data_IF_926568431105
#
_entry.id   IF_926568431105
#
_cell.length_a   1.000
_cell.length_b   1.000
_cell.length_c   1.000
_cell.angle_alpha   90.00
_cell.angle_beta   90.00
_cell.angle_gamma   90.00
#
_symmetry.space_group_name_H-M   'P 1'
#
loop_
_entity.id
_entity.type
_entity.pdbx_description
1 polymer ?
#
# COMPACT_ATOMS: atom_id res chain seq x y z
N UNK A 1 14.30 -62.62 -19.80
CA UNK A 1 15.34 -62.94 -19.20
C UNK A 1 16.57 -62.39 -19.43
N UNK A 2 16.84 -61.57 -19.33
CA UNK A 2 18.06 -60.62 -19.81
C UNK A 2 18.99 -60.55 -18.32
N UNK A 3 20.02 -60.97 -18.35
CA UNK A 3 20.75 -61.26 -16.50
C UNK A 3 21.67 -59.73 -15.88
N UNK A 4 21.24 -58.55 -17.36
CA UNK A 4 22.53 -57.42 -16.44
C UNK A 4 21.34 -56.50 -16.51
N UNK A 5 19.85 -56.88 -16.80
CA UNK A 5 19.18 -55.71 -16.22
C UNK A 5 19.01 -54.65 -14.94
N UNK A 6 19.45 -53.40 -14.74
CA UNK A 6 19.72 -52.85 -13.53
C UNK A 6 18.31 -52.15 -12.79
N UNK A 7 18.49 -52.04 -11.57
CA UNK A 7 17.09 -51.53 -10.69
C UNK A 7 17.13 -49.78 -11.19
N UNK A 8 16.03 -49.45 -11.74
CA UNK A 8 16.20 -48.05 -12.12
C UNK A 8 16.06 -48.19 -14.15
N UNK A 9 16.55 -48.67 -14.72
CA UNK A 9 16.55 -49.01 -16.45
C UNK A 9 15.24 -49.05 -16.94
N UNK A 10 15.36 -48.39 -18.16
CA UNK A 10 13.58 -48.47 -18.80
C UNK A 10 14.09 -49.80 -19.96
N UNK A 11 13.58 -50.52 -19.98
CA UNK A 11 13.31 -51.95 -20.95
C UNK A 11 12.40 -51.76 -21.86
N UNK A 12 13.02 -50.90 -23.64
CA UNK A 12 12.54 -50.99 -24.38
C UNK A 12 11.69 -51.97 -24.84
N UNK A 13 10.56 -52.41 -25.19
CA UNK A 13 10.03 -53.42 -26.09
C UNK A 13 9.46 -53.20 -27.63
N UNK A 14 9.98 -53.80 -28.76
CA UNK A 14 9.75 -53.57 -29.50
C UNK A 14 8.26 -53.50 -30.05
N UNK A 15 7.41 -52.63 -30.55
CA UNK A 15 5.82 -52.65 -30.82
C UNK A 15 5.57 -52.98 -32.16
N UNK A 16 5.17 -54.04 -32.55
CA UNK A 16 4.69 -54.75 -33.88
C UNK A 16 3.52 -53.82 -34.49
N UNK A 17 4.42 -53.50 -36.15
CA UNK A 17 3.61 -52.36 -36.66
C UNK A 17 2.35 -52.92 -37.20
N UNK A 18 1.41 -54.22 -37.05
CA UNK A 18 0.51 -54.78 -37.17
C UNK A 18 -0.76 -54.14 -36.11
N UNK A 19 -0.31 -53.18 -35.29
CA UNK A 19 -1.24 -52.45 -34.20
C UNK A 19 -1.22 -50.97 -34.87
N UNK A 20 -0.63 -50.48 -35.78
CA UNK A 20 -0.78 -49.52 -36.75
C UNK A 20 -1.39 -49.70 -38.30
N UNK A 21 -2.30 -50.52 -38.80
CA UNK A 21 -2.40 -50.70 -40.04
C UNK A 21 -3.60 -50.61 -39.95
N UNK A 22 -4.03 -49.44 -40.90
CA UNK A 22 -5.55 -49.87 -41.73
C UNK A 22 -5.90 -48.00 -41.54
N UNK A 23 -7.11 -47.83 -42.00
CA UNK A 23 -7.49 -46.51 -42.30
C UNK A 23 -7.87 -45.81 -40.72
N UNK A 24 -8.40 -46.50 -40.33
CA UNK A 24 -8.46 -45.86 -38.53
C UNK A 24 -7.32 -45.44 -37.96
N UNK A 25 -6.25 -46.09 -37.98
CA UNK A 25 -5.02 -46.20 -37.04
C UNK A 25 -4.20 -45.11 -37.94
N UNK A 26 -4.20 -44.68 -39.40
CA UNK A 26 -3.54 -43.31 -39.92
C UNK A 26 -4.43 -41.76 -39.60
N UNK A 27 -5.35 -42.01 -39.11
CA UNK A 27 -6.75 -41.17 -38.62
C UNK A 27 -6.04 -40.18 -37.50
N UNK A 28 -6.14 -41.64 -36.59
CA UNK A 28 -5.58 -41.90 -35.22
C UNK A 28 -4.16 -40.73 -35.19
N UNK A 29 -3.54 -41.06 -35.95
CA UNK A 29 -1.90 -40.87 -36.04
C UNK A 29 -2.07 -39.43 -36.29
N UNK A 30 -2.63 -38.99 -37.37
CA UNK A 30 -2.96 -38.02 -37.66
C UNK A 30 -3.41 -36.55 -36.68
N UNK A 31 -4.55 -37.29 -36.45
CA UNK A 31 -4.97 -36.38 -34.94
C UNK A 31 -4.00 -36.42 -33.60
N UNK A 32 -2.98 -37.25 -33.62
CA UNK A 32 -2.08 -37.13 -32.51
C UNK A 32 -1.04 -36.14 -33.20
N UNK A 33 -0.55 -36.47 -34.26
CA UNK A 33 0.13 -35.25 -34.65
C UNK A 33 -0.25 -34.03 -34.70
N UNK A 34 -1.38 -33.78 -34.93
CA UNK A 34 -1.82 -32.48 -34.91
C UNK A 34 -1.94 -31.52 -33.97
N UNK A 35 -2.38 -32.75 -32.74
CA UNK A 35 -2.21 -32.30 -31.42
C UNK A 35 -0.84 -32.39 -30.74
N UNK A 36 -0.08 -32.88 -31.56
CA UNK A 36 1.25 -32.48 -30.92
C UNK A 36 2.08 -31.10 -31.67
N UNK A 37 1.78 -30.75 -32.89
CA UNK A 37 1.92 -29.98 -33.28
C UNK A 37 1.72 -28.57 -32.52
N UNK A 38 0.26 -28.63 -32.25
CA UNK A 38 -0.32 -27.59 -31.75
C UNK A 38 0.16 -27.54 -30.23
N UNK A 39 0.52 -28.29 -29.49
CA UNK A 39 0.77 -28.21 -28.48
C UNK A 39 2.12 -27.68 -28.37
N UNK A 40 3.11 -27.52 -29.25
CA UNK A 40 4.52 -27.05 -29.56
C UNK A 40 4.35 -25.59 -29.97
N UNK A 41 3.01 -25.27 -30.93
CA UNK A 41 2.53 -24.06 -31.34
C UNK A 41 2.06 -23.19 -29.85
N UNK A 42 1.66 -23.79 -29.10
CA UNK A 42 1.64 -23.11 -27.92
C UNK A 42 1.92 -22.92 -26.69
N UNK A 43 3.42 -23.93 -26.60
CA UNK A 43 4.30 -23.61 -25.77
C UNK A 43 5.23 -22.25 -26.18
N UNK A 44 5.41 -22.19 -27.61
CA UNK A 44 6.06 -21.19 -27.98
C UNK A 44 5.83 -19.84 -27.88
N UNK A 45 3.99 -20.02 -28.28
CA UNK A 45 3.14 -18.83 -27.91
C UNK A 45 3.53 -18.61 -26.75
N UNK A 46 3.58 -18.80 -25.51
CA UNK A 46 3.44 -18.65 -24.36
C UNK A 46 4.91 -18.44 -24.07
N UNK A 47 6.15 -19.18 -24.45
CA UNK A 47 7.69 -18.26 -24.16
C UNK A 47 7.88 -17.00 -24.76
N UNK A 48 7.34 -16.72 -25.91
CA UNK A 48 7.55 -15.63 -26.47
C UNK A 48 6.52 -14.23 -26.12
N UNK A 49 5.33 -14.45 -25.07
CA UNK A 49 4.92 -13.06 -24.34
C UNK A 49 4.87 -13.69 -22.84
N UNK A 50 5.73 -14.51 -22.47
CA UNK A 50 6.16 -15.00 -20.93
C UNK A 50 6.87 -13.40 -20.58
N UNK A 51 7.92 -12.99 -21.29
CA UNK A 51 8.73 -12.60 -21.67
C UNK A 51 8.28 -10.96 -22.06
N UNK A 52 7.12 -10.59 -22.43
CA UNK A 52 6.78 -9.59 -23.15
C UNK A 52 5.56 -8.80 -21.73
N UNK A 53 5.06 -9.55 -20.76
CA UNK A 53 4.81 -8.95 -19.43
C UNK A 53 5.25 -7.55 -18.58
N UNK A 54 4.87 -6.48 -18.97
CA UNK A 54 4.98 -5.25 -18.78
C UNK A 54 4.98 -4.48 -20.23
N UNK A 55 5.25 -4.61 -21.15
CA UNK A 55 5.20 -4.08 -22.23
C UNK A 55 3.92 -4.08 -22.99
N UNK A 56 3.96 -3.03 -24.06
CA UNK A 56 2.86 -2.46 -24.89
C UNK A 56 2.54 -2.99 -25.84
N UNK A 57 1.40 -3.89 -26.04
CA UNK A 57 0.97 -4.80 -27.70
C UNK A 57 -0.42 -3.51 -28.60
N UNK A 58 0.07 -4.00 -29.75
CA UNK A 58 -0.99 -3.47 -30.54
C UNK A 58 -1.81 -4.84 -31.07
N UNK A 59 -2.84 -4.55 -31.43
CA UNK A 59 -4.08 -6.27 -31.47
C UNK A 59 -5.15 -5.28 -32.54
N UNK A 60 -6.23 -5.93 -33.10
CA UNK A 60 -6.88 -6.28 -33.60
C UNK A 60 -8.15 -6.81 -33.09
N UNK A 61 -9.00 -5.59 -32.56
CA UNK A 61 -10.33 -6.10 -31.88
C UNK A 61 -11.23 -7.04 -32.70
N UNK A 62 -11.10 -8.27 -32.31
CA UNK A 62 -11.79 -9.74 -32.78
C UNK A 62 -13.35 -9.52 -32.59
N UNK A 63 -13.80 -9.47 -31.12
CA UNK A 63 -15.23 -9.56 -30.83
C UNK A 63 -15.32 -8.81 -29.29
N UNK A 64 -16.31 -7.91 -29.51
CA UNK A 64 -16.33 -7.09 -27.64
C UNK A 64 -17.69 -8.11 -27.28
N UNK A 65 -17.74 -8.77 -26.19
CA UNK A 65 -18.27 -9.35 -25.21
C UNK A 65 -18.61 -8.21 -24.04
N UNK A 66 -20.00 -8.93 -23.12
CA UNK A 66 -20.46 -8.00 -22.27
C UNK A 66 -19.10 -8.06 -20.93
N UNK A 67 -18.24 -9.30 -20.56
CA UNK A 67 -17.87 -9.69 -19.88
C UNK A 67 -16.37 -8.68 -20.15
N UNK A 68 -16.07 -8.57 -21.62
CA UNK A 68 -14.95 -7.95 -22.24
C UNK A 68 -14.50 -7.81 -23.77
N UNK A 69 -13.24 -7.39 -24.12
CA UNK A 69 -13.09 -7.87 -25.46
C UNK A 69 -11.94 -8.73 -25.95
N UNK A 70 -12.25 -9.65 -26.98
CA UNK A 70 -11.08 -10.16 -27.30
C UNK A 70 -10.38 -9.27 -28.76
N UNK A 71 -9.45 -9.47 -28.55
CA UNK A 71 -8.32 -8.82 -29.52
C UNK A 71 -7.16 -10.10 -30.17
N UNK A 72 -6.95 -9.73 -31.33
CA UNK A 72 -6.40 -10.32 -32.44
C UNK A 72 -4.35 -10.12 -32.37
N UNK A 73 -3.59 -10.77 -31.26
CA UNK A 73 -1.97 -10.03 -32.25
C UNK A 73 -1.46 -10.71 -33.10
N UNK A 74 -1.94 -11.75 -34.00
CA UNK A 74 -2.03 -11.91 -34.90
C UNK A 74 -1.29 -13.72 -34.68
N UNK A 75 -0.70 -13.90 -33.70
CA UNK A 75 0.31 -15.11 -33.63
C UNK A 75 -1.13 -16.05 -32.33
N UNK A 76 -1.49 -14.88 -31.20
CA UNK A 76 -2.10 -15.10 -30.29
C UNK A 76 -3.32 -14.39 -30.07
N UNK A 77 -4.23 -14.31 -29.13
CA UNK A 77 -5.55 -13.78 -28.47
C UNK A 77 -5.11 -13.19 -27.67
N UNK A 78 -5.45 -12.64 -27.25
CA UNK A 78 -5.44 -11.58 -25.76
C UNK A 78 -7.02 -11.39 -25.58
N UNK A 79 -7.20 -10.98 -24.08
CA UNK A 79 -8.26 -10.74 -23.57
C UNK A 79 -8.39 -9.35 -22.65
N UNK A 80 -9.11 -8.32 -23.05
CA UNK A 80 -9.41 -7.38 -22.35
C UNK A 80 -10.28 -7.42 -21.67
N UNK A 81 -10.60 -7.58 -20.02
CA UNK A 81 -11.64 -7.47 -19.14
C UNK A 81 -12.34 -6.10 -19.41
N UNK A 82 -13.45 -6.05 -19.13
CA UNK A 82 -14.77 -5.03 -19.03
C UNK A 82 -14.30 -3.79 -17.71
N UNK A 83 -13.20 -4.20 -16.64
CA UNK A 83 -13.20 -3.69 -15.81
C UNK A 83 -11.45 -2.86 -15.75
N UNK A 84 -10.65 -3.37 -16.96
CA UNK A 84 -9.17 -2.76 -17.71
C UNK A 84 -9.38 -2.02 -18.52
N UNK A 85 -10.59 -2.34 -18.91
CA UNK A 85 -10.98 -0.97 -19.85
C UNK A 85 -11.74 0.54 -19.27
N UNK A 86 -10.93 1.21 -20.19
CA UNK A 86 -11.71 2.93 -19.88
C UNK A 86 -12.40 2.85 -19.86
N UNK A 87 -13.37 3.62 -19.03
CA UNK A 87 -14.85 3.67 -18.88
C UNK A 87 -15.49 4.28 -20.40
N UNK A 88 -15.17 5.32 -21.02
CA UNK A 88 -15.22 5.81 -22.12
C UNK A 88 -15.13 5.57 -23.09
N UNK A 89 -14.33 4.62 -23.36
CA UNK A 89 -13.96 3.68 -24.10
C UNK A 89 -14.83 2.99 -24.93
N UNK A 90 -14.95 2.70 -26.15
CA UNK A 90 -16.24 1.41 -26.32
C UNK A 90 -15.10 0.94 -28.33
N UNK A 91 -15.08 -0.46 -27.77
CA UNK A 91 -14.33 -1.52 -29.38
C UNK A 91 -15.52 -1.63 -30.09
N UNK A 92 -14.99 -1.25 -31.64
CA UNK A 92 -16.19 -2.04 -32.26
C UNK A 92 -14.82 -3.16 -33.03
N UNK A 93 -14.99 -4.19 -33.56
CA UNK A 93 -14.73 -5.36 -34.66
C UNK A 93 -14.00 -4.55 -35.55
N UNK A 94 -12.30 -5.39 -35.92
CA UNK A 94 -11.92 -4.73 -36.79
C UNK A 94 -10.87 -3.31 -35.91
N UNK A 95 -11.27 -2.61 -35.24
CA UNK A 95 -10.50 -1.59 -34.29
C UNK A 95 -9.33 -1.87 -33.94
N UNK A 96 -8.24 -1.01 -34.19
CA UNK A 96 -7.13 -1.07 -33.53
C UNK A 96 -6.94 -0.92 -32.28
N UNK A 97 -6.55 -1.52 -31.33
CA UNK A 97 -6.03 -1.50 -29.86
C UNK A 97 -4.66 -1.51 -29.86
N UNK A 98 -4.45 -0.36 -28.32
CA UNK A 98 -3.09 -0.65 -28.06
C UNK A 98 -3.82 -0.78 -25.90
N UNK A 99 -2.34 -1.39 -25.61
CA UNK A 99 -2.56 -2.31 -24.02
C UNK A 99 -2.08 -2.81 -23.42
N UNK A 100 -1.54 -2.64 -22.52
CA UNK A 100 -0.25 -3.10 -21.36
C UNK A 100 -0.80 -4.43 -21.36
N UNK A 101 0.37 -5.69 -21.47
CA UNK A 101 -0.08 -7.04 -20.91
C UNK A 101 1.00 -6.86 -19.04
N UNK A 102 -0.68 -7.43 -18.51
CA UNK A 102 -0.23 -6.92 -17.03
C UNK A 102 -0.21 -8.80 -16.75
N UNK A 103 -0.67 -9.55 -17.49
CA UNK A 103 -0.44 -11.00 -17.31
C UNK A 103 -0.81 -11.97 -18.25
N UNK A 104 -0.27 -13.30 -17.95
CA UNK A 104 -0.27 -14.34 -18.70
C UNK A 104 -0.59 -15.68 -18.21
N UNK A 105 -1.52 -16.38 -18.31
CA UNK A 105 -2.05 -17.43 -17.83
C UNK A 105 -1.54 -18.76 -19.18
N UNK A 106 -0.52 -19.44 -18.62
CA UNK A 106 -0.86 -21.02 -19.16
C UNK A 106 -2.24 -21.68 -19.24
N UNK A 107 -2.85 -22.35 -19.99
CA UNK A 107 -4.25 -22.68 -19.98
C UNK A 107 -4.18 -23.78 -20.51
N UNK A 108 -5.08 -24.94 -21.21
CA UNK A 108 -4.70 -26.58 -21.40
C UNK A 108 -5.12 -26.00 -22.94
N UNK A 109 -6.01 -25.11 -23.46
CA UNK A 109 -6.21 -24.77 -24.88
C UNK A 109 -5.17 -23.42 -25.48
N UNK A 110 -4.30 -22.96 -24.63
CA UNK A 110 -3.56 -22.38 -25.21
C UNK A 110 -3.13 -21.01 -23.77
N UNK A 111 -2.04 -20.14 -24.38
CA UNK A 111 -1.73 -19.11 -23.37
C UNK A 111 -2.69 -18.09 -23.48
N UNK A 112 -2.99 -17.87 -22.24
CA UNK A 112 -4.47 -16.44 -22.20
C UNK A 112 -3.94 -15.46 -21.62
N UNK A 113 -3.45 -14.46 -22.65
CA UNK A 113 -3.17 -13.28 -22.58
C UNK A 113 -3.91 -11.95 -21.98
N UNK A 114 -4.03 -11.59 -20.72
CA UNK A 114 -4.56 -10.65 -20.21
C UNK A 114 -3.84 -9.15 -20.77
N UNK A 115 -4.82 -8.15 -20.59
CA UNK A 115 -4.10 -6.98 -21.14
C UNK A 115 -5.02 -5.93 -20.73
N UNK A 116 -4.42 -4.07 -20.43
CA UNK A 116 -5.02 -3.63 -19.25
C UNK A 116 -5.06 -2.45 -20.12
N UNK A 117 -6.08 -1.57 -20.21
CA UNK A 117 -5.60 -0.14 -20.60
C UNK A 117 -5.67 0.88 -19.32
N UNK A 118 -6.31 0.72 -18.07
CA UNK A 118 -6.45 0.99 -17.14
C UNK A 118 -5.12 1.25 -16.08
N UNK A 119 -4.31 0.05 -16.37
CA UNK A 119 -3.39 -0.20 -15.03
C UNK A 119 -2.09 1.01 -15.49
N UNK A 120 -1.41 1.61 -13.92
CA UNK A 120 -0.41 2.68 -14.31
C UNK A 120 0.35 2.49 -14.59
N UNK A 121 0.96 1.06 -15.21
CA UNK A 121 2.64 1.24 -16.04
C UNK A 121 2.02 1.14 -17.56
N UNK A 122 0.54 0.72 -17.65
CA UNK A 122 0.25 1.54 -19.25
C UNK A 122 0.72 3.01 -20.12
N UNK A 123 0.62 3.84 -18.20
CA UNK A 123 1.11 5.08 -18.96
C UNK A 123 2.68 5.17 -18.63
N UNK A 124 3.08 4.70 -18.07
CA UNK A 124 4.77 4.71 -17.94
C UNK A 124 5.39 4.35 -19.01
N UNK A 125 4.79 2.68 -19.80
CA UNK A 125 5.02 2.52 -21.10
C UNK A 125 4.57 3.21 -22.20
N UNK A 126 3.55 4.12 -22.07
CA UNK A 126 3.21 4.99 -22.76
C UNK A 126 4.14 6.37 -23.61
N UNK A 127 4.68 6.83 -22.32
CA UNK A 127 5.90 7.39 -21.98
C UNK A 127 7.16 7.40 -22.36
N UNK A 128 7.85 6.10 -22.27
CA UNK A 128 8.94 5.34 -22.73
C UNK A 128 8.79 5.25 -24.27
N UNK A 129 7.73 4.93 -25.09
CA UNK A 129 7.84 4.87 -26.22
C UNK A 129 8.10 6.47 -26.94
N UNK A 130 7.34 6.98 -26.26
CA UNK A 130 7.16 8.78 -26.61
C UNK A 130 8.22 9.83 -26.11
N UNK A 131 9.14 8.93 -25.46
CA UNK A 131 10.52 10.16 -25.12
C UNK A 131 11.40 9.11 -24.47
N UNK A 132 12.48 9.32 -25.41
CA UNK A 132 13.43 8.78 -26.20
C UNK A 132 14.58 9.01 -24.56
N UNK A 133 14.53 9.97 -24.14
CA UNK A 133 15.32 10.25 -22.60
C UNK A 133 15.40 9.48 -21.91
N UNK A 134 13.61 8.67 -21.44
CA UNK A 134 13.15 7.67 -20.86
C UNK A 134 13.62 6.57 -21.27
N UNK A 135 13.88 6.61 -22.09
CA UNK A 135 13.89 5.02 -23.33
C UNK A 135 15.65 4.68 -23.00
N UNK A 136 16.62 6.22 -23.06
CA UNK A 136 17.83 5.79 -22.62
C UNK A 136 18.32 5.48 -21.08
N UNK A 137 17.42 5.79 -20.59
CA UNK A 137 17.69 6.04 -18.99
C UNK A 137 18.18 7.20 -18.52
N UNK A 138 18.21 8.57 -19.27
CA UNK A 138 18.55 9.54 -18.97
C UNK A 138 17.11 10.51 -17.96
N UNK A 139 16.46 10.05 -18.20
CA UNK A 139 14.74 10.06 -17.11
C UNK A 139 14.52 9.04 -16.54
N UNK A 140 14.20 8.83 -14.90
CA UNK A 140 13.64 7.74 -14.66
C UNK A 140 12.37 8.28 -14.65
N UNK A 141 11.39 7.11 -14.59
CA UNK A 141 9.88 7.60 -14.25
C UNK A 141 9.44 6.75 -12.51
N UNK A 142 9.60 7.58 -11.83
CA UNK A 142 9.28 7.15 -10.33
C UNK A 142 8.46 6.52 -9.76
N UNK A 143 6.92 7.05 -10.18
CA UNK A 143 6.05 6.70 -10.22
C UNK A 143 5.00 7.15 -10.88
N UNK A 144 4.03 6.23 -11.29
CA UNK A 144 2.66 6.93 -11.66
C UNK A 144 1.41 6.71 -10.78
N UNK A 145 0.39 7.93 -10.70
CA UNK A 145 -1.13 7.24 -10.06
C UNK A 145 -2.21 7.56 -11.44
N UNK A 146 -3.42 6.76 -11.40
CA UNK A 146 -3.94 6.93 -12.76
C UNK A 146 -5.49 7.28 -12.08
N UNK A 147 -6.20 7.63 -12.24
CA UNK A 147 -7.93 8.04 -12.31
C UNK A 147 -8.32 7.44 -13.95
N UNK A 148 -8.15 6.34 -14.27
CA UNK A 148 -8.54 6.31 -15.41
C UNK A 148 -9.68 6.67 -16.70
N UNK A 149 -9.04 7.56 -17.60
CA UNK A 149 -9.99 8.25 -18.18
C UNK A 149 -10.23 9.56 -17.79
N UNK A 150 -9.81 9.90 -16.70
CA UNK A 150 -9.65 11.61 -16.26
C UNK A 150 -8.84 11.93 -16.00
N UNK A 151 -7.72 11.58 -14.85
CA UNK A 151 -6.74 12.57 -14.34
C UNK A 151 -5.23 11.50 -14.48
N UNK A 152 -4.29 11.46 -14.15
CA UNK A 152 -3.10 11.05 -14.02
C UNK A 152 -2.25 12.04 -13.61
N UNK A 153 -1.37 11.07 -12.77
CA UNK A 153 0.33 12.42 -12.09
C UNK A 153 0.94 11.16 -12.46
N UNK A 154 2.02 11.79 -13.18
CA UNK A 154 3.57 10.95 -13.32
C UNK A 154 4.69 11.59 -12.77
N UNK A 155 5.42 11.11 -11.86
CA UNK A 155 6.77 11.60 -11.50
C UNK A 155 7.84 11.01 -11.95
N UNK A 156 8.92 11.85 -12.33
CA UNK A 156 9.90 11.78 -12.95
C UNK A 156 11.14 12.65 -12.63
N UNK A 157 12.23 11.81 -13.40
CA UNK A 157 13.83 12.54 -12.55
C UNK A 157 14.59 12.19 -13.60
N UNK A 158 15.48 13.45 -13.60
CA UNK A 158 16.55 13.24 -14.47
C UNK A 158 17.87 13.17 -14.11
N UNK A 159 18.76 12.81 -14.48
CA UNK A 159 19.69 11.84 -14.20
C UNK A 159 21.01 13.04 -14.51
N UNK A 160 20.93 13.87 -15.65
CA UNK A 160 21.51 14.92 -16.26
C UNK A 160 20.77 16.10 -15.65
N UNK A 161 21.51 16.90 -14.80
CA UNK A 161 21.48 18.21 -13.79
C UNK A 161 21.30 18.85 -15.11
N UNK A 162 21.73 19.35 -16.67
CA UNK A 162 21.31 20.24 -17.47
C UNK A 162 19.98 20.14 -18.44
N UNK A 163 19.31 18.44 -17.75
CA UNK A 163 18.08 18.10 -19.05
C UNK A 163 16.77 18.27 -17.92
N UNK A 164 16.07 18.85 -18.10
CA UNK A 164 14.78 19.38 -17.50
C UNK A 164 13.88 18.18 -17.90
N UNK A 165 13.47 17.12 -16.91
CA UNK A 165 12.59 15.89 -16.68
C UNK A 165 11.08 16.21 -17.31
N UNK A 166 10.85 17.73 -16.96
CA UNK A 166 9.03 17.83 -17.27
C UNK A 166 9.19 18.44 -18.86
N UNK A 167 9.99 19.28 -18.96
CA UNK A 167 10.52 20.30 -20.53
C UNK A 167 10.50 18.86 -21.25
N UNK A 168 11.14 17.90 -21.34
CA UNK A 168 11.34 16.47 -22.23
C UNK A 168 9.96 16.06 -22.01
N UNK A 169 9.46 15.08 -21.28
CA UNK A 169 7.83 14.50 -21.26
C UNK A 169 7.10 15.87 -21.81
N UNK A 170 6.97 16.42 -21.58
CA UNK A 170 5.78 17.55 -22.58
C UNK A 170 6.20 17.31 -23.96
N UNK A 171 7.48 18.00 -24.21
CA UNK A 171 8.16 18.02 -25.52
C UNK A 171 7.74 19.58 -26.30
N UNK A 172 7.84 19.76 -27.25
CA UNK A 172 7.47 21.27 -28.14
C UNK A 172 6.18 21.26 -28.25
N UNK A 173 5.33 22.12 -27.57
CA UNK A 173 4.07 23.17 -26.89
C UNK A 173 3.10 21.62 -26.61
N UNK A 174 3.68 20.39 -26.06
CA UNK A 174 3.10 19.59 -25.46
C UNK A 174 2.80 18.50 -25.97
N UNK A 175 3.69 18.55 -27.37
CA UNK A 175 3.27 17.64 -28.48
C UNK A 175 3.38 16.08 -27.86
N UNK A 176 4.45 15.84 -27.27
CA UNK A 176 4.27 14.50 -26.61
C UNK A 176 3.73 13.77 -25.27
N UNK A 177 3.25 14.74 -24.51
CA UNK A 177 2.12 14.37 -23.50
C UNK A 177 0.74 14.33 -24.29
N UNK A 178 0.70 15.01 -25.58
CA UNK A 178 -0.92 14.93 -26.23
C UNK A 178 -0.94 13.92 -26.67
N UNK A 179 -0.19 13.47 -27.42
CA UNK A 179 0.18 12.13 -27.95
C UNK A 179 -0.43 10.92 -27.11
N UNK A 180 -0.16 10.93 -25.70
CA UNK A 180 -0.42 10.04 -24.64
C UNK A 180 -1.67 10.19 -24.57
N UNK A 181 -2.18 11.49 -23.99
CA UNK A 181 -3.50 12.04 -23.72
C UNK A 181 -4.44 11.54 -24.47
N UNK A 182 -4.05 11.53 -26.04
CA UNK A 182 -4.93 10.97 -27.12
C UNK A 182 -5.12 9.61 -26.61
N UNK A 183 -4.06 8.69 -26.53
CA UNK A 183 -4.21 6.90 -26.53
C UNK A 183 -4.75 6.79 -24.76
N UNK A 184 -4.83 7.44 -24.05
CA UNK A 184 -5.92 7.51 -22.72
C UNK A 184 -7.16 8.22 -23.03
N UNK A 185 -7.76 8.28 -24.41
CA UNK A 185 -9.33 8.96 -24.53
C UNK A 185 -9.27 10.59 -24.12
N UNK A 186 -8.08 11.28 -23.83
CA UNK A 186 -8.41 12.66 -22.45
C UNK A 186 -8.21 12.66 -21.58
N UNK A 187 -7.44 11.76 -20.68
CA UNK A 187 -7.41 11.35 -19.96
C UNK A 187 -5.85 12.89 -19.52
N UNK A 188 -5.83 13.69 -18.42
CA UNK A 188 -5.34 14.94 -17.97
C UNK A 188 -3.90 14.30 -17.21
N UNK A 189 -2.65 14.38 -18.06
CA UNK A 189 -1.57 13.55 -17.42
C UNK A 189 -0.84 15.24 -16.66
N UNK A 190 -0.46 14.71 -15.64
CA UNK A 190 0.45 16.18 -15.33
C UNK A 190 1.84 15.59 -14.97
N UNK A 191 2.33 15.61 -15.37
CA UNK A 191 4.00 15.74 -15.08
C UNK A 191 3.95 16.19 -14.11
N UNK A 192 4.94 15.93 -13.08
CA UNK A 192 5.81 16.45 -11.60
C UNK A 192 7.21 15.87 -11.58
N UNK A 193 8.25 16.62 -11.39
CA UNK A 193 9.47 16.79 -11.29
C UNK A 193 9.38 16.13 -9.80
N UNK A 194 10.50 14.89 -9.48
CA UNK A 194 10.13 14.28 -8.60
C UNK A 194 11.47 14.59 -7.29
N UNK A 195 11.35 14.68 -6.03
CA UNK A 195 12.54 15.51 -5.66
C UNK A 195 12.17 14.42 -4.45
N UNK A 196 13.76 14.28 -3.90
CA UNK A 196 13.80 13.46 -2.81
C UNK A 196 13.37 13.88 -1.37
N UNK A 197 13.26 15.16 -1.05
CA UNK A 197 12.50 15.81 -0.12
C UNK A 197 10.64 15.72 -0.25
N UNK A 198 10.25 14.96 0.55
CA UNK A 198 8.70 14.52 0.58
C UNK A 198 7.76 15.83 0.74
N UNK A 199 8.10 16.81 1.56
CA UNK A 199 7.44 18.10 1.53
C UNK A 199 7.48 18.66 0.19
N UNK A 200 8.74 19.07 -0.51
CA UNK A 200 8.88 19.36 -1.89
C UNK A 200 7.98 18.22 -2.99
N UNK A 201 7.76 17.41 -3.06
CA UNK A 201 7.50 16.22 -3.86
C UNK A 201 5.87 16.46 -3.89
N UNK A 202 5.09 16.04 -2.64
CA UNK A 202 3.87 16.82 -2.43
C UNK A 202 3.83 18.09 -2.58
N UNK A 203 4.28 19.21 -2.55
CA UNK A 203 3.84 20.40 -3.36
C UNK A 203 3.75 20.76 -4.48
N UNK A 204 4.78 19.66 -4.92
CA UNK A 204 4.54 19.67 -6.65
C UNK A 204 3.39 18.78 -6.84
N UNK A 205 3.41 17.34 -6.30
CA UNK A 205 2.02 17.13 -6.51
C UNK A 205 0.64 17.05 -6.67
N UNK A 206 0.70 18.21 -5.49
CA UNK A 206 -0.44 19.11 -4.82
C UNK A 206 -0.90 19.55 -6.08
N UNK A 207 -0.15 20.36 -7.11
CA UNK A 207 -0.59 21.16 -8.27
C UNK A 207 -1.85 20.67 -9.10
N UNK A 208 -2.37 21.44 -9.18
CA UNK A 208 -2.39 23.20 -9.61
C UNK A 208 -2.77 23.97 -7.79
N UNK A 209 -3.00 23.08 -6.96
CA UNK A 209 -3.29 23.70 -5.42
C UNK A 209 -2.09 24.39 -4.89
N UNK A 210 -1.99 25.44 -4.09
CA UNK A 210 -1.11 26.18 -3.98
C UNK A 210 -0.84 26.15 -2.14
N UNK A 211 -0.13 25.17 -2.12
CA UNK A 211 0.19 24.77 -0.49
C UNK A 211 0.75 26.23 0.62
N UNK A 212 0.35 26.11 1.27
CA UNK A 212 0.68 27.31 2.48
C UNK A 212 2.10 26.64 3.25
N UNK A 213 1.63 25.52 3.75
CA UNK A 213 2.25 24.39 5.00
C UNK A 213 2.04 23.14 4.41
N UNK A 214 2.93 22.76 4.96
CA UNK A 214 3.39 20.91 5.15
C UNK A 214 3.92 20.62 6.61
N UNK A 215 2.96 19.57 7.11
CA UNK A 215 3.24 19.16 8.47
C UNK A 215 3.43 17.33 8.18
N UNK A 216 4.68 16.68 8.49
CA UNK A 216 5.24 15.76 8.17
C UNK A 216 5.06 14.84 9.53
N UNK A 217 4.62 13.83 9.29
CA UNK A 217 4.02 12.84 10.19
C UNK A 217 5.08 11.28 10.07
N UNK A 218 6.10 10.94 10.26
CA UNK A 218 7.13 9.95 9.92
C UNK A 218 6.30 9.11 10.92
N UNK A 219 5.94 8.79 11.98
CA UNK A 219 5.45 7.55 12.45
C UNK A 219 4.30 7.24 12.32
N UNK A 220 2.78 7.99 11.43
CA UNK A 220 1.86 7.50 10.99
C UNK A 220 2.34 7.44 9.78
N UNK A 221 3.25 7.73 9.29
CA UNK A 221 3.45 7.76 7.20
C UNK A 221 1.96 9.24 6.79
N UNK A 222 2.05 10.09 7.17
CA UNK A 222 0.88 10.90 7.43
C UNK A 222 1.38 12.12 6.92
N UNK A 223 1.01 13.12 5.77
CA UNK A 223 1.34 14.17 5.85
C UNK A 223 -0.41 14.75 6.12
N UNK A 224 0.07 16.15 6.79
CA UNK A 224 -1.12 17.34 6.61
C UNK A 224 -0.67 18.34 6.13
N UNK A 225 -1.61 18.81 4.83
CA UNK A 225 -1.07 19.87 4.00
C UNK A 225 -2.41 21.17 4.68
N UNK A 226 -1.63 22.07 4.28
CA UNK A 226 -2.60 23.41 5.14
C UNK A 226 -2.67 24.07 3.44
N UNK A 227 -3.79 24.06 3.13
CA UNK A 227 -3.83 25.42 2.15
C UNK A 227 -4.86 26.42 2.25
N UNK A 228 -5.02 27.55 1.87
CA UNK A 228 -5.48 28.58 1.52
C UNK A 228 -7.20 28.49 1.52
N UNK A 229 -8.22 28.91 1.94
CA UNK A 229 -9.59 28.37 1.51
C UNK A 229 -9.88 28.39 0.12
N UNK A 230 -9.64 29.84 -0.44
CA UNK A 230 -9.77 29.63 -2.03
C UNK A 230 -9.38 28.44 -2.98
N UNK A 231 -8.65 27.76 -2.38
CA UNK A 231 -7.41 26.93 -2.89
C UNK A 231 -7.77 25.04 -2.29
N UNK A 232 -8.92 24.87 -1.18
CA UNK A 232 -9.29 23.84 -0.86
C UNK A 232 -10.39 22.95 -1.79
N UNK A 233 -11.01 23.62 -2.41
CA UNK A 233 -12.00 22.64 -3.27
C UNK A 233 -10.99 22.17 -4.54
N UNK A 234 -9.91 22.95 -4.78
CA UNK A 234 -8.64 22.87 -6.07
C UNK A 234 -7.87 21.19 -5.33
N UNK A 235 -7.54 21.70 -4.32
CA UNK A 235 -6.51 20.84 -3.67
C UNK A 235 -7.23 19.38 -3.75
N UNK A 236 -8.84 19.26 -2.57
CA UNK A 236 -9.15 18.36 -2.76
C UNK A 236 -9.56 17.28 -4.31
N UNK A 237 -10.12 18.43 -5.36
CA UNK A 237 -10.40 18.15 -6.06
C UNK A 237 -11.84 17.32 -6.31
N UNK A 238 -12.83 16.91 -7.25
CA UNK A 238 -13.32 16.47 -8.00
C UNK A 238 -13.26 14.99 -6.91
N UNK A 239 -14.29 14.65 -6.49
CA UNK A 239 -14.75 13.29 -5.44
C UNK A 239 -13.45 13.06 -4.73
N UNK A 240 -12.06 13.57 -4.18
CA UNK A 240 -10.67 13.96 -3.39
C UNK A 240 -10.13 13.14 -4.41
N UNK A 241 -10.06 13.20 -5.77
CA UNK A 241 -9.23 13.05 -7.24
C UNK A 241 -7.75 13.64 -6.75
N UNK A 242 -7.68 14.83 -6.70
CA UNK A 242 -6.05 15.20 -6.65
C UNK A 242 -5.75 14.75 -5.71
N UNK A 243 -6.23 14.60 -4.03
CA UNK A 243 -5.67 14.21 -2.90
C UNK A 243 -5.04 12.87 -3.49
N UNK A 244 -6.26 12.01 -3.71
CA UNK A 244 -6.05 10.92 -4.09
C UNK A 244 -4.74 10.19 -5.15
N UNK A 245 -4.45 10.96 -5.65
CA UNK A 245 -3.88 10.97 -6.89
C UNK A 245 -2.03 11.41 -6.38
N UNK A 246 -2.02 12.71 -5.50
CA UNK A 246 -1.08 12.90 -4.71
C UNK A 246 -0.36 11.48 -3.74
N UNK A 247 -2.01 11.01 -3.40
CA UNK A 247 -1.29 10.30 -1.80
C UNK A 247 -0.89 8.82 -2.45
N UNK A 248 -1.43 8.22 -3.54
CA UNK A 248 -0.87 7.22 -4.60
C UNK A 248 0.67 7.49 -4.89
N UNK A 249 0.74 8.87 -5.80
CA UNK A 249 2.26 8.98 -6.24
C UNK A 249 3.23 9.11 -5.35
N UNK A 250 2.82 9.94 -3.93
CA UNK A 250 4.01 10.37 -2.87
C UNK A 250 4.00 8.33 -2.38
N UNK A 251 3.00 8.02 -1.67
CA UNK A 251 2.96 6.75 -0.97
C UNK A 251 3.05 7.27 0.70
N UNK A 252 2.19 8.48 0.33
CA UNK A 252 1.60 8.93 1.80
C UNK A 252 -0.07 9.08 2.28
N UNK A 253 -0.37 8.89 3.19
CA UNK A 253 -1.45 9.51 3.65
C UNK A 253 -1.52 11.00 3.54
N UNK A 254 -2.71 11.65 2.86
CA UNK A 254 -2.67 13.13 2.96
C UNK A 254 -3.72 13.80 3.27
N UNK A 255 -3.87 14.21 4.42
CA UNK A 255 -4.77 15.18 4.74
C UNK A 255 -4.85 16.52 4.83
N UNK A 256 -5.84 17.25 3.85
CA UNK A 256 -5.66 18.97 3.64
C UNK A 256 -6.63 19.52 4.66
N UNK A 257 -6.47 20.60 5.22
CA UNK A 257 -7.35 21.57 5.73
C UNK A 257 -6.55 23.09 5.74
N UNK A 258 -7.38 23.78 5.94
CA UNK A 258 -7.34 25.36 6.11
C UNK A 258 -6.42 25.73 6.96
N UNK A 259 -6.17 27.10 6.56
CA UNK A 259 -5.58 28.03 7.84
C UNK A 259 -5.67 28.02 9.02
N UNK A 260 -7.50 28.13 8.92
CA UNK A 260 -8.60 28.59 10.30
C UNK A 260 -8.22 27.12 10.75
N UNK A 261 -8.57 25.66 10.12
CA UNK A 261 -8.45 24.27 10.81
C UNK A 261 -7.34 24.13 11.55
N UNK A 262 -6.62 24.86 10.69
CA UNK A 262 -5.26 24.40 11.86
C UNK A 262 -4.62 25.05 12.68
N UNK A 263 -5.31 26.14 12.77
CA UNK A 263 -5.00 27.41 13.92
C UNK A 263 -5.87 26.82 15.27
N UNK A 264 -7.10 26.82 14.97
CA UNK A 264 -8.28 25.95 15.84
C UNK A 264 -7.36 24.49 16.25
N UNK A 265 -6.82 23.97 15.90
CA UNK A 265 -6.31 22.61 16.14
C UNK A 265 -5.21 22.58 16.82
N UNK A 266 -4.65 23.63 16.62
CA UNK A 266 -3.00 24.17 17.32
C UNK A 266 -3.68 24.96 18.60
N UNK A 267 -4.63 25.22 18.80
CA UNK A 267 -5.49 25.93 20.02
C UNK A 267 -5.57 24.85 20.60
N UNK A 268 -6.05 23.80 20.41
CA UNK A 268 -6.89 23.04 21.04
C UNK A 268 -5.88 21.74 21.71
N UNK A 269 -4.65 21.24 20.86
CA UNK A 269 -3.68 20.90 20.84
C UNK A 269 -2.86 21.80 22.33
N UNK A 270 -3.00 22.91 22.28
CA UNK A 270 -2.41 23.73 23.25
C UNK A 270 -3.09 23.66 24.34
N UNK A 271 -4.62 23.79 24.65
CA UNK A 271 -5.05 24.17 25.79
C UNK A 271 -5.16 22.76 26.36
N UNK A 272 -5.12 21.28 25.59
CA UNK A 272 -5.20 20.28 25.89
C UNK A 272 -3.80 20.11 26.95
N UNK A 273 -2.23 20.22 26.03
CA UNK A 273 -1.70 19.83 26.94
C UNK A 273 -1.08 20.53 27.80
N UNK A 274 -1.91 21.94 27.94
CA UNK A 274 -1.89 22.78 29.09
C UNK A 274 -2.47 22.69 30.27
N UNK A 275 -3.64 22.04 30.04
CA UNK A 275 -4.36 21.20 31.19
C UNK A 275 -3.99 20.10 31.72
N UNK A 276 -3.12 19.40 30.80
CA UNK A 276 -2.54 17.93 31.28
C UNK A 276 -1.25 18.58 32.60
N UNK A 277 -0.87 19.33 31.99
CA UNK A 277 0.46 19.58 32.76
C UNK A 277 0.28 20.29 33.90
N UNK A 278 -0.89 21.19 33.77
CA UNK A 278 -1.50 21.71 35.19
C UNK A 278 -2.24 21.25 36.11
N UNK A 279 -2.64 20.12 35.45
CA UNK A 279 -3.50 18.84 36.18
C UNK A 279 -2.38 17.79 37.07
N UNK A 280 -1.41 17.84 36.55
CA UNK A 280 -0.43 17.05 36.87
C UNK A 280 0.78 17.28 37.87
N UNK A 281 1.21 18.59 37.36
CA UNK A 281 2.56 19.26 38.08
C UNK A 281 1.62 20.31 39.12
N UNK A 282 0.69 20.49 38.88
CA UNK A 282 -0.28 21.48 40.06
C UNK A 282 0.42 22.51 40.16
N UNK A 283 0.63 23.23 38.75
CA UNK A 283 0.93 24.39 38.13
C UNK A 283 -0.14 25.75 37.57
N UNK A 284 0.07 26.55 37.76
CA UNK A 284 -1.07 27.32 36.89
C UNK A 284 -0.92 27.81 35.91
N UNK A 285 -2.04 28.40 35.30
CA UNK A 285 -1.82 28.35 33.25
C UNK A 285 -0.70 29.23 32.87
N UNK A 286 -0.45 30.35 33.63
CA UNK A 286 1.00 30.51 33.10
C UNK A 286 2.33 29.80 33.16
N UNK A 287 2.43 29.29 34.12
CA UNK A 287 3.80 28.66 33.98
C UNK A 287 3.50 27.03 32.92
N UNK A 288 2.37 26.79 32.74
CA UNK A 288 2.09 25.74 31.89
C UNK A 288 2.24 26.05 30.53
N UNK A 289 1.58 27.00 30.04
CA UNK A 289 2.37 27.90 28.95
C UNK A 289 3.47 28.12 28.76
N UNK A 290 4.25 28.89 29.48
CA UNK A 290 5.48 28.62 29.48
C UNK A 290 6.58 27.29 29.15
N UNK A 291 6.08 26.38 29.90
CA UNK A 291 6.46 25.04 29.25
C UNK A 291 6.42 24.25 28.23
N UNK A 292 5.24 25.01 27.87
CA UNK A 292 4.83 24.49 26.32
C UNK A 292 5.56 25.59 25.19
N UNK A 293 5.77 26.52 25.69
CA UNK A 293 6.66 27.26 24.76
C UNK A 293 7.87 26.99 24.66
N UNK A 294 8.68 26.42 25.83
CA UNK A 294 10.11 26.37 25.43
C UNK A 294 10.02 24.71 25.34
N UNK A 295 9.21 23.95 24.71
CA UNK A 295 8.84 22.42 24.07
C UNK A 295 8.46 21.26 24.88
N UNK A 296 8.42 21.99 25.96
CA UNK A 296 8.13 20.21 27.09
C UNK A 296 6.31 19.85 27.01
N UNK A 297 5.67 18.57 25.73
CA UNK A 297 4.70 18.15 25.77
C UNK A 297 4.13 17.28 26.64
N UNK A 298 4.97 16.61 27.17
CA UNK A 298 4.96 15.86 28.59
C UNK A 298 5.27 15.73 29.77
N UNK A 299 5.04 15.17 31.09
CA UNK A 299 5.54 15.02 31.66
C UNK A 299 7.00 14.56 31.96
N UNK A 300 7.19 13.39 31.05
CA UNK A 300 8.00 12.71 30.86
C UNK A 300 9.12 13.53 30.43
N UNK A 301 8.96 14.68 29.49
CA UNK A 301 9.92 15.34 28.97
C UNK A 301 10.94 16.03 29.83
N UNK A 302 9.54 16.49 30.53
CA UNK A 302 10.52 17.23 32.35
C UNK A 302 11.55 16.39 32.73
N UNK A 303 10.95 15.22 33.34
CA UNK A 303 12.26 14.50 33.71
C UNK A 303 13.31 13.80 32.91
N UNK A 304 13.34 14.02 31.83
CA UNK A 304 14.73 13.81 30.92
C UNK A 304 15.78 14.97 30.62
N UNK A 305 15.18 16.18 31.30
CA UNK A 305 16.00 17.35 30.71
C UNK A 305 16.60 17.77 32.37
N UNK A 306 17.39 18.10 32.58
CA UNK A 306 18.20 18.75 33.84
C UNK A 306 17.62 20.16 34.49
N UNK A 307 17.48 20.05 35.60
CA UNK A 307 16.94 21.19 36.58
C UNK A 307 17.76 22.40 36.16
N UNK A 308 18.81 22.62 35.94
CA UNK A 308 19.55 23.91 35.49
C UNK A 308 19.12 23.77 33.98
N UNK A 309 19.28 23.24 33.15
CA UNK A 309 17.88 23.31 31.71
C UNK A 309 16.89 23.91 31.66
N UNK A 310 16.14 23.67 32.81
CA UNK A 310 14.35 24.45 33.32
C UNK A 310 14.75 25.65 34.02
N UNK A 311 15.90 25.53 35.01
CA UNK A 311 16.06 27.11 35.72
C UNK A 311 16.88 28.14 34.29
N UNK A 312 17.12 27.77 33.36
CA UNK A 312 17.62 28.91 31.83
C UNK A 312 16.46 29.36 31.41
N UNK A 313 14.93 28.78 32.19
CA UNK A 313 13.85 29.30 31.10
C UNK A 313 13.65 30.89 32.24
N UNK A 314 13.03 31.51 31.29
CA UNK A 314 13.00 33.10 31.70
C UNK A 314 11.90 33.30 32.90
N UNK A 315 12.24 33.32 34.28
CA UNK A 315 10.89 33.80 35.03
C UNK A 315 11.01 32.15 36.36
N UNK A 316 12.02 31.10 35.97
CA UNK A 316 12.56 30.04 36.72
C UNK A 316 13.52 29.99 37.65
N UNK A 317 13.60 29.19 38.67
CA UNK A 317 14.88 29.17 39.02
C UNK A 317 15.19 27.44 39.48
N UNK A 318 16.13 27.06 39.99
CA UNK A 318 16.73 26.29 40.34
C UNK A 318 16.20 25.59 41.41
N UNK A 319 15.47 25.90 42.39
CA UNK A 319 14.73 25.36 43.40
C UNK A 319 12.95 24.90 42.70
N UNK A 320 12.60 25.92 42.31
CA UNK A 320 11.37 25.83 41.43
C UNK A 320 11.85 24.49 40.42
N UNK A 321 12.51 24.61 39.41
CA UNK A 321 12.91 23.55 38.80
C UNK A 321 12.72 22.46 39.62
N UNK A 322 14.00 22.13 40.25
CA UNK A 322 13.67 20.63 40.98
C UNK A 322 12.30 20.56 42.06
N UNK A 323 11.47 21.57 42.18
CA UNK A 323 10.40 21.20 42.79
C UNK A 323 9.31 20.67 41.35
N UNK A 324 9.37 21.18 40.38
CA UNK A 324 8.38 20.73 39.20
C UNK A 324 8.85 19.19 38.97
N UNK A 325 10.25 18.88 38.73
CA UNK A 325 10.97 17.51 38.52
C UNK A 325 10.43 16.91 39.60
N UNK A 326 10.44 16.66 41.00
CA UNK A 326 9.65 16.10 42.26
C UNK A 326 8.26 15.61 41.90
N UNK A 327 7.31 17.03 41.43
CA UNK A 327 5.70 16.74 41.12
C UNK A 327 5.43 15.85 39.90
N UNK A 328 6.66 16.51 38.82
CA UNK A 328 7.06 15.27 37.68
C UNK A 328 7.05 13.78 38.18
N UNK A 329 7.88 13.80 38.69
CA UNK A 329 8.02 12.06 39.63
C UNK A 329 6.54 11.39 40.71
N UNK A 330 6.46 12.70 41.26
CA UNK A 330 5.31 11.97 42.16
C UNK A 330 4.40 11.95 41.39
N UNK A 331 3.46 12.53 39.79
CA UNK A 331 2.74 12.47 39.16
C UNK A 331 2.34 10.78 38.69
N UNK A 332 3.85 10.65 38.18
CA UNK A 332 3.78 9.57 37.38
C UNK A 332 4.78 8.28 38.13
N UNK A 333 4.72 8.55 39.49
CA UNK A 333 4.60 7.27 40.27
C UNK A 333 3.14 7.45 40.91
N UNK A 334 2.11 8.56 41.37
CA UNK A 334 1.03 8.14 40.79
C UNK A 334 -0.04 7.64 40.38
N UNK A 335 0.31 7.32 39.06
CA UNK A 335 -0.37 7.03 37.98
C UNK A 335 0.19 5.52 38.19
N UNK A 336 1.45 5.34 38.08
CA UNK A 336 1.93 4.24 38.25
C UNK A 336 0.96 2.99 38.89
N UNK A 337 1.16 3.88 40.27
CA UNK A 337 0.16 3.05 41.43
C UNK A 337 -1.24 3.59 41.26
N UNK A 338 -1.47 3.88 40.72
CA UNK A 338 -3.26 3.56 39.76
C UNK A 338 -3.17 2.75 39.12
N UNK A 339 -2.67 2.66 37.94
CA UNK A 339 -2.24 1.37 37.15
C UNK A 339 -2.80 -0.14 37.82
N UNK A 340 -1.62 0.00 39.05
CA UNK A 340 -1.07 -1.34 39.38
C UNK A 340 -2.73 -1.79 40.46
N UNK A 341 -3.33 -0.22 41.13
CA UNK A 341 -4.61 -0.44 41.77
C UNK A 341 -5.26 -1.19 40.53
N UNK A 342 -5.62 -0.59 40.03
CA UNK A 342 -7.00 -1.00 38.64
C UNK A 342 -6.61 -2.65 38.09
N UNK A 343 -5.57 -3.38 38.25
CA UNK A 343 -5.32 -4.59 38.12
C UNK A 343 -5.48 -4.97 36.18
N UNK A 344 -5.18 -4.06 35.69
CA UNK A 344 -4.85 -4.16 34.12
C UNK A 344 -3.96 -5.05 33.79
N UNK A 345 -4.13 -6.32 32.49
CA UNK A 345 -2.92 -7.27 32.31
C UNK A 345 -2.21 -6.86 31.65
N UNK A 346 -0.81 -7.27 31.70
CA UNK A 346 0.22 -6.53 31.29
C UNK A 346 0.19 -6.80 29.48
N UNK A 347 -1.02 -7.11 29.10
CA UNK A 347 -1.24 -7.79 27.51
C UNK A 347 -1.54 -6.51 27.01
N UNK A 348 -2.52 -5.90 27.96
CA UNK A 348 -3.39 -5.36 27.21
C UNK A 348 -2.47 -3.75 27.46
N UNK A 349 -1.75 -3.60 28.54
CA UNK A 349 -0.64 -2.72 28.32
C UNK A 349 0.38 -2.58 27.43
N UNK A 350 0.80 -3.93 26.72
CA UNK A 350 1.66 -3.73 25.66
C UNK A 350 1.15 -3.46 24.39
N UNK A 351 -0.12 -3.08 24.36
CA UNK A 351 -1.16 -2.69 22.64
C UNK A 351 -0.84 -1.63 22.37
N UNK A 352 0.25 -1.37 20.67
CA UNK A 352 0.66 -0.65 20.43
C UNK A 352 -0.32 0.37 20.31
N UNK A 353 -0.32 1.76 20.60
CA UNK A 353 -0.60 2.77 20.83
C UNK A 353 -1.77 2.79 22.09
N UNK A 354 -1.53 2.39 23.10
CA UNK A 354 -1.66 2.54 24.55
C UNK A 354 -1.11 3.56 25.47
N UNK A 355 -1.75 4.51 25.63
CA UNK A 355 -0.93 5.28 26.56
C UNK A 355 -1.60 6.02 27.79
N UNK A 356 -0.81 5.53 28.92
CA UNK A 356 -0.75 5.56 30.68
C UNK A 356 -2.16 6.38 30.38
N UNK A 357 -2.40 7.45 30.51
CA UNK A 357 -3.85 8.03 30.63
C UNK A 357 -4.90 7.20 30.06
N UNK A 358 -4.71 6.43 28.70
CA UNK A 358 -6.00 5.55 28.61
C UNK A 358 -5.88 4.48 28.96
N UNK A 359 -4.94 3.70 29.68
CA UNK A 359 -4.60 2.24 30.24
C UNK A 359 -6.33 2.63 31.76
N UNK A 360 -5.49 3.68 32.28
CA UNK A 360 -6.14 4.36 33.74
C UNK A 360 -7.44 4.54 32.96
N UNK A 361 -8.11 5.17 31.90
CA UNK A 361 -9.23 5.50 31.38
C UNK A 361 -9.87 4.25 31.71
N UNK A 362 -9.46 3.20 30.76
CA UNK A 362 -9.91 1.53 30.72
C UNK A 362 -10.12 1.06 31.78
N UNK A 363 -9.31 1.38 32.59
CA UNK A 363 -9.30 0.69 34.02
C UNK A 363 -10.19 0.80 35.15
N UNK A 364 -10.86 2.11 35.20
CA UNK A 364 -11.52 2.90 35.70
C UNK A 364 -12.99 2.59 35.23
N UNK A 365 -13.23 2.20 34.28
CA UNK A 365 -14.33 1.69 33.65
C UNK A 365 -14.69 0.23 33.36
N UNK A 366 -13.79 -0.52 34.23
CA UNK A 366 -13.24 -1.85 34.47
C UNK A 366 -12.82 -2.72 32.81
N UNK A 367 -12.33 -2.49 32.07
CA UNK A 367 -11.67 -3.03 30.89
C UNK A 367 -10.14 -3.66 32.04
N UNK A 368 -10.37 -4.64 31.76
CA UNK A 368 -8.25 -5.10 32.20
C UNK A 368 -8.22 -6.13 31.84
N UNK A 369 -8.69 -6.52 30.56
CA UNK A 369 -8.22 -8.08 29.40
C UNK A 369 -8.63 -7.56 27.90
N UNK A 370 -7.58 -8.28 27.32
CA UNK A 370 -8.01 -8.27 25.77
C UNK A 370 -9.35 -8.69 25.21
N UNK A 371 -9.84 -9.44 26.03
CA UNK A 371 -11.26 -9.60 25.77
C UNK A 371 -12.43 -9.11 25.90
N UNK A 372 -12.22 -8.26 27.05
CA UNK A 372 -12.60 -6.77 27.58
C UNK A 372 -12.78 -5.57 26.22
N UNK A 373 -11.53 -5.49 26.04
CA UNK A 373 -11.51 -4.82 25.27
C UNK A 373 -12.10 -4.97 23.43
N UNK A 374 -11.97 -6.26 23.41
CA UNK A 374 -12.23 -6.87 22.20
C UNK A 374 -13.80 -6.81 21.65
N UNK A 375 -14.35 -7.33 23.07
CA UNK A 375 -15.72 -7.37 22.87
C UNK A 375 -16.24 -5.66 22.59
N UNK A 376 -15.74 -4.70 22.76
CA UNK A 376 -16.37 -2.93 22.57
C UNK A 376 -16.40 -3.12 21.33
N UNK A 377 -17.94 -2.29 20.66
CA UNK A 377 -18.03 -1.86 19.31
C UNK A 377 -17.06 -0.31 19.24
N UNK A 378 -16.55 0.37 18.33
CA UNK A 378 -16.02 1.45 18.51
C UNK A 378 -16.89 2.47 19.19
N UNK A 379 -18.23 2.41 18.86
CA UNK A 379 -18.49 3.84 19.28
C UNK A 379 -19.02 3.45 20.88
N UNK A 380 -18.73 2.28 21.55
CA UNK A 380 -18.78 2.19 22.81
C UNK A 380 -17.83 2.36 23.54
N UNK A 381 -16.57 2.08 22.99
CA UNK A 381 -15.44 2.87 23.29
C UNK A 381 -15.59 4.06 23.78
N UNK A 382 -15.59 4.89 22.58
CA UNK A 382 -16.16 6.20 22.52
C UNK A 382 -16.92 7.03 23.72
N UNK A 383 -17.88 6.53 23.76
CA UNK A 383 -18.73 6.70 24.95
C UNK A 383 -18.44 6.46 26.40
N UNK A 384 -17.37 5.63 26.70
CA UNK A 384 -16.60 5.21 27.51
C UNK A 384 -15.30 6.14 28.05
N UNK A 385 -15.07 6.69 27.24
CA UNK A 385 -13.23 7.41 27.34
C UNK A 385 -13.99 8.72 27.49
N UNK A 386 -13.00 9.82 28.03
CA UNK A 386 -13.26 11.69 27.89
C UNK A 386 -12.85 11.69 26.63
N UNK A 387 -13.78 12.90 26.27
CA UNK A 387 -13.40 13.38 24.49
C UNK A 387 -12.39 13.99 24.51
N UNK A 388 -11.86 13.36 23.33
CA UNK A 388 -10.28 13.94 23.20
C UNK A 388 -9.26 12.52 23.06
N UNK A 389 -9.71 11.61 24.17
CA UNK A 389 -8.42 10.66 24.37
C UNK A 389 -8.32 9.68 22.57
N UNK A 390 -9.57 9.44 22.10
CA UNK A 390 -9.21 8.92 20.93
C UNK A 390 -10.03 9.08 19.79
N UNK A 391 -9.20 9.27 19.01
CA UNK A 391 -10.58 9.22 16.91
C UNK A 391 -10.77 7.89 16.98
N UNK A 392 -12.22 7.71 15.96
CA UNK A 392 -12.29 6.77 15.73
C UNK A 392 -11.86 5.68 14.81
N UNK A 393 -10.55 6.18 14.34
CA UNK A 393 -9.80 4.70 13.43
C UNK A 393 -8.57 4.80 14.39
N UNK A 394 -8.06 4.88 15.52
CA UNK A 394 -7.36 5.14 16.78
C UNK A 394 -8.26 3.91 17.83
N UNK A 395 -9.37 3.99 18.02
CA UNK A 395 -10.39 3.40 18.53
C UNK A 395 -10.58 1.72 17.98
N UNK A 396 -10.78 2.30 16.49
CA UNK A 396 -11.12 0.74 16.02
C UNK A 396 -9.74 -0.10 15.51
N UNK A 397 -8.55 1.13 15.40
CA UNK A 397 -7.14 0.01 15.44
C UNK A 397 -6.72 -0.66 16.71
N UNK A 398 -7.32 -0.08 17.78
CA UNK A 398 -7.21 -1.14 19.26
C UNK A 398 -7.94 -2.10 19.33
N UNK A 399 -9.05 -2.23 19.14
CA UNK A 399 -9.89 -2.90 19.20
C UNK A 399 -9.51 -4.05 18.15
N UNK A 400 -9.45 -3.90 16.70
CA UNK A 400 -8.87 -4.73 16.14
C UNK A 400 -7.45 -5.46 16.65
N UNK A 401 -6.58 -4.82 17.07
CA UNK A 401 -5.27 -5.03 17.51
C UNK A 401 -5.37 -6.09 18.43
N UNK A 402 -6.74 -5.73 19.73
CA UNK A 402 -7.22 -6.90 21.04
C UNK A 402 -7.76 -7.89 20.06
N UNK A 403 -8.57 -7.82 19.15
CA UNK A 403 -9.02 -9.09 18.51
C UNK A 403 -8.19 -9.83 17.66
N UNK A 404 -7.31 -9.44 17.64
CA UNK A 404 -5.78 -10.67 17.40
C UNK A 404 -5.19 -11.51 18.11
N UNK A 405 -5.39 -11.56 19.15
CA UNK A 405 -5.43 -12.18 20.24
C UNK A 405 -6.45 -13.77 19.94
N UNK A 406 -7.16 -13.32 19.74
CA UNK A 406 -8.49 -14.51 19.53
C UNK A 406 -8.11 -15.36 18.53
N UNK A 407 -7.00 -14.34 17.55
CA UNK A 407 -6.71 -15.79 16.17
C UNK A 407 -5.79 -16.23 16.50
N UNK A 408 -4.82 -15.93 17.41
CA UNK A 408 -3.24 -16.63 18.10
C UNK A 408 -3.23 -18.12 18.16
N UNK A 409 -4.67 -18.10 18.71
CA UNK A 409 -4.58 -19.43 19.39
C UNK A 409 -5.09 -20.44 18.88
N UNK A 410 -6.13 -19.94 17.83
CA UNK A 410 -6.72 -21.08 16.67
C UNK A 410 -5.33 -21.52 16.01
N UNK A 411 -4.43 -21.54 15.67
CA UNK A 411 -3.40 -21.68 14.97
C UNK A 411 -2.20 -22.96 15.64
N UNK A 412 -2.93 -23.29 16.97
CA UNK A 412 -2.17 -23.91 18.39
C UNK A 412 -3.08 -25.18 17.92
N UNK A 413 -4.42 -24.69 17.76
CA UNK A 413 -5.26 -26.13 17.39
C UNK A 413 -5.81 -26.90 16.65
N UNK A 414 -5.58 -26.25 15.28
CA UNK A 414 -5.22 -27.04 14.32
C UNK A 414 -4.30 -27.49 13.61
N UNK A 415 -2.97 -28.06 14.49
CA UNK A 415 -2.08 -28.69 14.11
C UNK A 415 -2.10 -30.28 15.55
N UNK A 416 -3.12 -30.22 16.04
CA UNK A 416 -2.74 -31.38 16.99
C UNK A 416 -4.23 -32.66 16.46
N UNK A 417 -4.49 -32.62 15.16
CA UNK A 417 -5.81 -33.10 14.92
C UNK A 417 -5.16 -34.02 13.10
N UNK A 418 -3.90 -33.40 12.89
CA UNK A 418 -3.69 -34.57 11.50
C UNK A 418 -2.72 -35.44 11.78
N UNK A 419 -2.21 -35.97 12.44
CA UNK A 419 -1.58 -37.53 12.86
C UNK A 419 -1.87 -38.41 13.92
N UNK A 420 -2.83 -39.04 13.35
CA UNK A 420 -3.14 -39.84 13.71
C UNK A 420 -4.34 -41.07 12.70
N UNK A 421 -3.38 -41.72 11.50
CA UNK A 421 -3.33 -42.87 10.89
C UNK A 421 -1.76 -43.64 10.82
N UNK A 422 -2.25 -45.02 10.43
CA UNK A 422 -1.22 -46.18 11.57
C UNK A 422 -0.38 -46.61 10.98
N UNK A 423 0.97 -46.11 11.51
CA UNK A 423 2.11 -46.73 11.12
C UNK A 423 2.11 -48.26 11.12
N UNK A 424 1.81 -49.51 10.21
CA UNK A 424 1.96 -50.67 10.33
C UNK A 424 2.92 -51.36 9.17
N UNK A 425 4.00 -52.07 9.30
CA UNK A 425 4.07 -52.99 8.91
C UNK A 425 5.03 -52.59 7.21
N UNK A 426 6.73 -52.66 7.38
CA UNK A 426 7.59 -53.81 7.29
C UNK A 426 9.05 -53.63 7.71
N UNK A 427 9.07 -54.21 8.52
CA UNK A 427 10.38 -54.95 8.89
C UNK A 427 10.86 -55.90 7.92
N UNK A 428 12.37 -56.16 7.17
CA UNK A 428 13.12 -57.06 7.55
C UNK A 428 14.49 -57.20 6.84
N UNK A 429 15.37 -56.06 6.98
CA UNK A 429 17.02 -56.90 6.84
C UNK A 429 17.44 -57.31 5.06
N UNK A 430 19.09 -56.68 5.45
CA UNK A 430 19.41 -56.05 4.41
C UNK A 430 20.05 -57.69 3.58
N UNK A 431 20.24 -57.45 2.12
CA UNK A 431 21.52 -59.15 1.56
C UNK A 431 22.87 -57.89 0.82
N UNK A 432 24.01 -57.74 1.39
CA UNK A 432 25.18 -57.63 0.34
C UNK A 432 25.19 -58.24 -0.69
N UNK A 433 25.18 -57.79 -1.84
CA UNK A 433 26.28 -58.03 -2.91
C UNK A 433 26.35 -57.35 -4.37
#
# INVERSE_FOLDING_TARGET
NNPNIQIGEYIMEDLPLKYFDGRVAAQAAKQVIFQKVKDVERARELENYKDSVGTIISGIVKRTDFNGTLVDLGRAEAWLPKDETIQRETFKQGDRIRAYIYKVNPQARGPQIFISRTHPQYLVELFKEQVPEIQNGTIEVMGAARDPGFRAKIAVKSYDRNLDPVGACVGIRGVRVQAVTTELQGERVDIIEWSPNAAEFLVRAMQPAQVSKVVLDEDDNRIEVVVPQDNLSLAIGRRGQNVRLASILTGWDIDVMTDSEESERRNNEYNVLSTNLMQNLDVDEVLARLLIAEGFRSIDDLLKVTPEEIAGIEGLDTDIATELQNRAQAALNAAAERLEKLGVTEELKALNGMTADLIIALGEKGIKTLDDLGDLATDELQEMLPAGLLNDKQAQKLIMAARQHWFAEESDDEDEDLDAAPAEAAAATPAQA
#
